data_IF_655524103438
#
_entry.id   IF_655524103438
#
_cell.length_a   1.000
_cell.length_b   1.000
_cell.length_c   1.000
_cell.angle_alpha   90.00
_cell.angle_beta   90.00
_cell.angle_gamma   90.00
#
_symmetry.space_group_name_H-M   'P 1'
#
loop_
_entity.id
_entity.type
_entity.pdbx_description
1 polymer ?
#
# COMPACT_ATOMS: atom_id res chain seq x y z
N UNK A 1 -9.40 1.50 -1.31
CA UNK A 1 -8.78 2.69 -1.45
C UNK A 1 -7.93 3.25 -2.62
N UNK A 2 -7.27 4.42 -2.85
CA UNK A 2 -6.01 4.00 -4.15
C UNK A 2 -4.73 3.95 -3.13
N UNK A 3 -3.61 3.55 -3.55
CA UNK A 3 -2.26 3.67 -2.93
C UNK A 3 -2.09 5.59 -2.96
N UNK A 4 -1.33 5.89 -1.91
CA UNK A 4 -1.14 7.33 -1.85
C UNK A 4 0.46 7.28 -1.48
N UNK A 5 1.16 7.83 -2.49
CA UNK A 5 2.45 7.94 -2.37
C UNK A 5 2.91 9.69 -1.14
N UNK A 6 1.90 10.38 -1.01
CA UNK A 6 2.34 11.40 -0.25
C UNK A 6 3.26 12.70 -0.24
N UNK A 7 3.43 13.28 0.14
CA UNK A 7 3.77 14.68 -0.20
C UNK A 7 5.41 15.30 0.35
N UNK A 8 5.84 13.79 1.02
CA UNK A 8 7.42 13.37 1.19
C UNK A 8 7.90 12.97 0.26
N UNK A 9 9.23 13.16 -0.13
CA UNK A 9 10.14 12.98 -0.86
C UNK A 9 11.50 11.27 -0.71
N UNK A 10 10.38 10.97 0.33
CA UNK A 10 11.53 9.66 0.54
C UNK A 10 11.06 8.34 -0.20
N UNK A 11 11.86 7.27 -0.40
CA UNK A 11 11.92 5.88 -0.90
C UNK A 11 11.81 4.86 0.31
N UNK A 12 9.99 4.71 0.29
CA UNK A 12 9.81 3.30 0.93
C UNK A 12 9.14 2.28 0.20
N UNK A 13 9.97 1.55 -0.11
CA UNK A 13 8.66 0.37 -0.79
C UNK A 13 7.85 -0.28 0.17
N UNK A 14 6.92 -0.41 -0.40
CA UNK A 14 5.48 -0.32 0.32
C UNK A 14 4.70 -1.20 -0.39
N UNK A 15 3.57 -1.87 0.22
CA UNK A 15 2.45 -2.62 -0.29
C UNK A 15 1.30 -2.19 -0.44
N UNK A 16 0.10 -1.80 -1.50
CA UNK A 16 -1.03 -1.58 -1.13
C UNK A 16 -2.03 -2.63 -2.09
N UNK A 17 -3.08 -3.08 -1.47
CA UNK A 17 -4.77 -3.83 -2.15
C UNK A 17 -4.91 -2.77 -3.41
N UNK A 18 -4.47 -3.09 -4.56
CA UNK A 18 -5.21 -2.93 -5.61
C UNK A 18 -6.57 -3.32 -6.20
N UNK A 19 -7.74 -2.96 -6.02
CA UNK A 19 -9.24 -3.41 -6.12
C UNK A 19 -9.74 -3.79 -7.86
N UNK A 20 -8.80 -3.42 -8.78
CA UNK A 20 -8.84 -3.61 -9.88
C UNK A 20 -8.36 -4.60 -10.37
N UNK A 21 -7.52 -5.37 -9.81
CA UNK A 21 -6.44 -6.59 -9.91
C UNK A 21 -7.16 -7.53 -8.90
N UNK A 22 -7.51 -7.09 -8.11
CA UNK A 22 -7.91 -8.05 -6.55
C UNK A 22 -6.26 -8.47 -6.12
N UNK A 23 -5.36 -7.35 -6.06
CA UNK A 23 -4.24 -8.45 -5.71
C UNK A 23 -3.60 -7.46 -4.77
N UNK A 24 -2.55 -7.47 -3.99
CA UNK A 24 -1.17 -6.73 -3.11
C UNK A 24 -0.29 -6.39 -4.04
N UNK A 25 0.02 -5.39 -4.71
CA UNK A 25 1.27 -4.79 -6.00
C UNK A 25 1.51 -3.28 -4.52
N UNK A 26 3.26 -3.81 -5.04
CA UNK A 26 4.04 -2.82 -4.48
C UNK A 26 3.87 -1.32 -5.43
N UNK A 27 4.11 0.11 -4.53
CA UNK A 27 4.42 1.38 -4.57
C UNK A 27 5.22 1.98 -3.63
N UNK A 28 5.81 3.34 -4.24
CA UNK A 28 6.60 3.88 -3.40
C UNK A 28 5.61 4.95 -2.91
N UNK A 29 6.10 4.78 -1.18
CA UNK A 29 5.50 5.98 -0.33
C UNK A 29 6.40 6.77 -0.02
N UNK A 30 6.53 8.15 -0.41
CA UNK A 30 7.18 9.26 0.47
C UNK A 30 7.78 9.42 1.59
N UNK A 31 6.88 8.94 2.82
CA UNK A 31 7.16 9.24 3.66
C UNK A 31 6.05 9.83 4.97
N UNK A 32 5.47 10.67 4.27
CA UNK A 32 4.47 11.46 4.42
C UNK A 32 3.12 11.36 4.36
N UNK A 33 2.05 11.56 4.89
CA UNK A 33 0.71 11.83 3.93
C UNK A 33 0.02 10.69 3.06
N UNK A 34 0.31 9.86 3.68
CA UNK A 34 -0.71 8.10 3.05
C UNK A 34 -1.40 8.36 3.66
N UNK A 35 -2.27 7.00 3.44
CA UNK A 35 -3.13 6.50 3.63
C UNK A 35 -3.22 5.01 4.52
N UNK A 36 -4.18 4.22 4.90
CA UNK A 36 -4.16 3.37 5.03
C UNK A 36 -3.91 2.15 4.66
N UNK A 37 -4.30 2.24 3.29
CA UNK A 37 -3.82 1.32 2.43
C UNK A 37 -2.17 1.68 1.82
N UNK A 38 -1.91 0.73 3.17
CA UNK A 38 -0.06 1.07 2.89
C UNK A 38 0.82 -0.41 4.01
N UNK A 39 1.04 -1.01 3.56
CA UNK A 39 1.76 -2.42 4.01
C UNK A 39 2.95 -2.64 4.13
N UNK A 40 3.51 -3.15 4.81
CA UNK A 40 5.22 -2.96 5.26
C UNK A 40 5.59 -4.48 4.24
N UNK A 41 4.75 -5.88 4.10
CA UNK A 41 4.82 -6.97 3.21
C UNK A 41 3.18 -7.19 2.74
N UNK A 42 3.72 -7.84 1.67
CA UNK A 42 2.73 -8.72 1.02
C UNK A 42 1.92 -9.41 1.73
N UNK A 43 2.13 -10.23 2.88
CA UNK A 43 1.04 -11.04 3.72
C UNK A 43 0.69 -9.77 4.51
N UNK A 44 0.71 -8.50 4.79
CA UNK A 44 0.47 -8.09 5.89
C UNK A 44 -1.11 -7.59 5.20
N UNK A 45 -0.57 -6.97 4.05
CA UNK A 45 -1.44 -6.61 3.23
C UNK A 45 -2.60 -7.89 2.42
N UNK A 46 -2.23 -8.62 1.97
CA UNK A 46 -3.18 -10.00 2.19
C UNK A 46 -4.27 -10.43 2.93
N UNK A 47 -3.92 -10.31 3.86
CA UNK A 47 -4.30 -10.46 5.58
C UNK A 47 -5.30 -9.94 5.72
N UNK A 48 -5.10 -7.99 5.51
CA UNK A 48 -6.08 -7.25 5.86
C UNK A 48 -7.11 -6.90 5.03
N UNK A 49 -6.85 -7.70 3.60
CA UNK A 49 -7.48 -7.50 2.45
C UNK A 49 -8.34 -8.68 1.64
N UNK A 50 -7.68 -9.70 1.87
CA UNK A 50 -8.25 -11.26 1.61
C UNK A 50 -8.79 -11.88 2.44
N UNK A 51 -8.78 -11.79 3.93
CA UNK A 51 -9.80 -12.47 4.82
C UNK A 51 -11.03 -11.57 4.97
N UNK A 52 -11.96 -11.37 3.95
CA UNK A 52 -13.29 -11.27 3.77
C UNK A 52 -14.12 -12.27 3.45
#
# INVERSE_FOLDING_TARGET
MPKLTGLCLAYFPRWFYNTDTKMCENFIYGGCGGNSNNFLSEDECNKACMNA
#
